data_IF_713005139793
#
_entry.id   IF_713005139793
#
_cell.length_a   1.000
_cell.length_b   1.000
_cell.length_c   1.000
_cell.angle_alpha   90.00
_cell.angle_beta   90.00
_cell.angle_gamma   90.00
#
_symmetry.space_group_name_H-M   'P 1'
#
loop_
_entity.id
_entity.type
_entity.pdbx_description
1 polymer ?
#
# COMPACT_ATOMS: atom_id res chain seq x y z
N UNK A 1 4.70 15.50 -5.83
CA UNK A 1 3.46 15.86 -5.17
C UNK A 1 1.94 14.63 -6.06
N UNK A 2 1.74 13.62 -4.70
CA UNK A 2 1.16 12.65 -5.14
C UNK A 2 -0.38 12.72 -5.98
N UNK A 3 -0.99 13.80 -6.44
CA UNK A 3 -1.81 13.72 -7.47
C UNK A 3 -3.31 13.69 -6.66
N UNK A 4 -3.27 13.47 -5.33
CA UNK A 4 -4.44 13.32 -4.44
C UNK A 4 -5.36 14.72 -4.26
N UNK A 5 -6.55 14.45 -4.47
CA UNK A 5 -7.15 15.59 -3.30
C UNK A 5 -7.43 15.21 -2.03
N UNK A 6 -7.41 14.89 -1.30
CA UNK A 6 -7.94 14.12 0.43
C UNK A 6 -9.49 14.57 0.46
N UNK A 7 -9.95 15.39 -0.54
CA UNK A 7 -11.23 16.25 0.12
C UNK A 7 -12.41 15.72 -0.77
N UNK A 8 -11.74 14.86 -1.98
CA UNK A 8 -12.86 14.43 -3.28
C UNK A 8 -12.46 13.48 -3.54
N UNK A 9 -12.70 11.87 -2.92
CA UNK A 9 -12.42 10.34 -3.34
C UNK A 9 -13.60 10.01 -3.43
N UNK A 10 -13.91 8.91 -4.49
CA UNK A 10 -14.79 7.77 -4.54
C UNK A 10 -14.28 6.86 -3.44
N UNK A 11 -15.55 6.67 -2.06
CA UNK A 11 -15.29 5.99 -1.55
C UNK A 11 -16.30 4.63 -1.43
N UNK A 12 -16.20 3.56 -0.95
CA UNK A 12 -16.67 2.57 -1.24
C UNK A 12 -18.42 3.27 -0.16
N UNK A 13 -19.40 2.31 -0.06
CA UNK A 13 -20.40 2.61 0.82
C UNK A 13 -20.08 2.08 2.26
N UNK A 14 -20.46 3.24 3.53
CA UNK A 14 -20.58 2.43 4.63
C UNK A 14 -19.01 2.41 5.49
N UNK A 15 -18.46 3.28 4.47
CA UNK A 15 -16.78 3.35 4.96
C UNK A 15 -17.11 4.72 5.96
N UNK A 16 -15.91 4.52 7.06
CA UNK A 16 -15.72 5.25 8.01
C UNK A 16 -15.14 6.29 7.45
N UNK A 17 -15.33 7.62 7.72
CA UNK A 17 -14.56 9.12 6.99
C UNK A 17 -13.64 9.15 8.13
N UNK A 18 -12.35 9.76 7.75
CA UNK A 18 -11.05 9.82 7.80
C UNK A 18 -10.86 11.46 7.41
N UNK A 19 -11.45 12.08 8.14
CA UNK A 19 -10.94 13.52 7.90
C UNK A 19 -9.99 14.30 8.41
N UNK A 20 -9.51 15.00 7.63
CA UNK A 20 -7.71 15.82 7.24
C UNK A 20 -8.32 16.92 8.70
N UNK A 21 -7.97 16.48 9.68
CA UNK A 21 -7.98 17.17 11.21
C UNK A 21 -6.94 17.70 11.80
N UNK A 22 -7.20 18.71 12.46
CA UNK A 22 -5.70 19.63 13.24
C UNK A 22 -4.68 18.41 13.37
N UNK A 23 -4.80 17.75 14.03
CA UNK A 23 -3.65 16.32 14.49
C UNK A 23 -3.42 15.60 13.71
N UNK A 24 -4.04 15.40 12.44
CA UNK A 24 -3.16 14.92 11.01
C UNK A 24 -2.41 15.90 10.48
N UNK A 25 -3.08 17.23 10.47
CA UNK A 25 -2.28 18.09 9.79
C UNK A 25 -0.71 18.56 10.19
N UNK A 26 -1.05 18.38 11.87
CA UNK A 26 -0.22 18.41 12.75
C UNK A 26 1.18 17.56 12.26
N UNK A 27 0.65 16.23 12.07
CA UNK A 27 1.51 15.06 12.12
C UNK A 27 2.38 15.22 10.89
N UNK A 28 1.75 15.78 9.47
CA UNK A 28 1.71 15.81 7.94
C UNK A 28 2.71 16.81 8.34
N UNK A 29 2.62 18.14 8.82
CA UNK A 29 3.58 18.96 9.16
C UNK A 29 4.86 18.53 9.67
N UNK A 30 5.01 17.87 10.62
CA UNK A 30 5.97 17.07 10.86
C UNK A 30 6.84 15.95 10.16
N UNK A 31 5.91 15.23 9.35
CA UNK A 31 6.99 14.28 8.67
C UNK A 31 7.82 15.69 7.58
N UNK A 32 7.02 16.22 7.34
CA UNK A 32 7.32 17.22 5.89
C UNK A 32 8.69 18.20 6.55
N UNK A 33 8.89 18.23 7.95
CA UNK A 33 9.35 19.01 8.33
C UNK A 33 10.99 18.51 8.84
N UNK A 34 11.02 16.96 9.47
CA UNK A 34 11.76 16.77 10.11
C UNK A 34 12.40 14.86 8.95
N UNK A 35 11.26 14.46 8.29
CA UNK A 35 11.19 13.21 8.21
C UNK A 35 11.37 13.15 6.42
N UNK A 36 10.83 14.19 5.70
CA UNK A 36 10.76 13.98 4.20
C UNK A 36 12.38 14.32 3.58
N UNK A 37 13.12 15.08 4.26
CA UNK A 37 14.26 15.13 3.74
C UNK A 37 15.01 13.70 3.85
N UNK A 38 14.86 12.70 4.95
CA UNK A 38 15.55 11.45 5.07
C UNK A 38 15.31 10.54 4.16
N UNK A 39 14.01 10.52 3.82
CA UNK A 39 13.14 9.76 2.59
C UNK A 39 13.63 10.11 1.23
N UNK A 40 13.69 11.43 1.06
CA UNK A 40 14.68 12.12 -0.17
C UNK A 40 16.01 11.73 -0.38
N UNK A 41 16.88 11.29 0.61
CA UNK A 41 17.93 11.48 0.26
C UNK A 41 18.11 9.90 1.04
N UNK A 42 17.15 8.61 0.68
CA UNK A 42 17.11 7.21 0.98
C UNK A 42 18.27 6.67 -0.04
N UNK A 43 19.07 5.99 -0.19
CA UNK A 43 20.12 5.09 -1.14
C UNK A 43 19.48 4.23 -1.68
N UNK A 44 18.37 3.41 -1.33
CA UNK A 44 17.89 2.63 -1.65
C UNK A 44 17.52 2.03 -3.12
N UNK A 45 18.44 1.17 -3.05
CA UNK A 45 18.37 0.67 -4.53
C UNK A 45 17.79 -0.45 -5.11
N UNK A 46 17.34 -0.85 -6.07
CA UNK A 46 16.63 -1.62 -6.44
C UNK A 46 17.18 -3.30 -6.29
N UNK A 47 18.43 -2.95 -6.45
CA UNK A 47 19.32 -4.19 -6.39
C UNK A 47 19.40 -4.62 -4.23
N UNK A 48 19.05 -3.70 -3.66
CA UNK A 48 19.37 -4.08 -2.29
C UNK A 48 17.95 -4.43 -1.61
N UNK A 49 17.17 -5.14 -2.49
CA UNK A 49 15.98 -5.73 -2.37
C UNK A 49 16.40 -7.55 -1.82
N UNK A 50 15.73 -7.83 -0.80
CA UNK A 50 16.04 -9.11 0.04
C UNK A 50 15.66 -10.11 -0.90
N UNK A 51 16.80 -10.74 -1.12
CA UNK A 51 16.46 -12.31 -1.82
C UNK A 51 15.66 -13.32 -0.99
N UNK A 52 14.29 -13.83 -2.14
CA UNK A 52 13.69 -14.39 -1.16
C UNK A 52 12.43 -14.34 -0.69
N UNK A 53 12.03 -13.27 -0.63
CA UNK A 53 10.81 -12.58 -0.53
C UNK A 53 9.97 -12.05 -2.18
N UNK A 54 8.55 -12.52 -1.65
CA UNK A 54 8.02 -12.37 -2.76
C UNK A 54 7.35 -10.48 -2.41
N UNK A 55 8.05 -10.16 -3.64
CA UNK A 55 7.17 -8.86 -4.21
C UNK A 55 5.97 -8.81 -5.34
N UNK A 56 4.61 -8.12 -4.68
CA UNK A 56 4.01 -7.86 -5.52
C UNK A 56 3.74 -6.22 -5.86
N UNK A 57 4.52 -5.73 -7.02
CA UNK A 57 3.96 -4.23 -7.19
C UNK A 57 2.15 -4.34 -7.39
N UNK A 58 2.01 -2.74 -6.99
CA UNK A 58 0.63 -2.97 -6.78
C UNK A 58 0.58 -1.14 -7.50
N UNK A 59 -0.63 -1.07 -7.69
CA UNK A 59 -1.15 0.61 -8.40
C UNK A 59 -2.67 0.34 -8.23
N UNK A 60 -2.97 1.80 -7.54
CA UNK A 60 -4.20 2.23 -7.69
C UNK A 60 -5.28 2.40 -9.01
N UNK A 61 -6.35 1.39 -9.31
CA UNK A 61 -7.05 1.75 -10.39
C UNK A 61 -7.20 3.33 -10.53
N UNK A 62 -7.35 3.91 -9.51
CA UNK A 62 -7.93 5.22 -10.25
C UNK A 62 -6.96 6.66 -10.16
N UNK A 63 -5.60 5.95 -9.38
CA UNK A 63 -4.48 7.09 -9.30
C UNK A 63 -3.87 7.46 -10.97
N UNK A 64 -3.46 8.99 -10.52
CA UNK A 64 -3.23 9.53 -12.25
C UNK A 64 -2.38 8.85 -13.12
N UNK A 65 -2.11 9.09 -14.30
CA UNK A 65 -1.50 8.44 -14.65
C UNK A 65 -0.05 8.78 -14.84
N UNK A 66 0.08 10.00 -14.74
CA UNK A 66 1.30 10.96 -14.22
C UNK A 66 1.49 10.75 -12.56
N UNK A 67 0.52 9.88 -12.21
CA UNK A 67 0.68 9.96 -10.55
C UNK A 67 2.48 9.39 -9.62
N UNK A 68 2.77 10.08 -9.17
CA UNK A 68 4.72 9.18 -8.68
C UNK A 68 4.21 8.09 -8.18
N UNK A 69 3.25 7.84 -7.37
CA UNK A 69 2.63 6.13 -6.47
C UNK A 69 3.01 5.12 -7.79
N UNK A 70 1.62 5.76 -8.70
CA UNK A 70 1.75 4.68 -9.92
C UNK A 70 3.08 4.40 -10.78
N UNK A 71 3.64 5.52 -11.09
CA UNK A 71 5.02 5.49 -11.64
C UNK A 71 5.99 4.44 -11.22
N UNK A 72 5.84 4.92 -9.48
CA UNK A 72 7.18 3.96 -8.80
C UNK A 72 6.71 2.71 -8.87
N UNK A 73 5.15 2.48 -8.73
CA UNK A 73 4.46 0.99 -9.20
C UNK A 73 5.42 0.28 -9.93
N UNK A 74 4.70 0.92 -11.55
CA UNK A 74 5.24 0.21 -12.73
C UNK A 74 6.96 -0.13 -12.97
N UNK A 75 7.35 0.93 -12.61
CA UNK A 75 8.89 0.73 -12.81
C UNK A 75 9.48 -0.32 -11.63
N UNK A 76 8.95 -0.19 -10.45
CA UNK A 76 9.15 -1.79 -9.83
C UNK A 76 8.82 -3.14 -10.78
N UNK A 77 7.68 -3.02 -11.31
CA UNK A 77 6.89 -3.92 -11.32
C UNK A 77 8.21 -4.57 -12.71
N UNK A 78 8.02 -3.54 -13.78
CA UNK A 78 9.42 -3.57 -14.76
C UNK A 78 10.74 -4.13 -14.25
N UNK A 79 11.50 -3.55 -13.49
CA UNK A 79 12.32 -4.16 -12.49
C UNK A 79 12.32 -6.01 -12.40
N UNK A 80 11.27 -6.41 -11.89
CA UNK A 80 11.03 -7.44 -11.11
C UNK A 80 10.96 -8.74 -12.37
N UNK A 81 10.29 -8.08 -13.64
CA UNK A 81 9.86 -8.57 -14.65
C UNK A 81 8.46 -9.21 -14.44
N UNK A 82 7.17 -8.58 -13.49
CA UNK A 82 6.14 -9.30 -13.51
C UNK A 82 5.13 -7.98 -13.78
N UNK A 83 3.70 -8.66 -13.96
CA UNK A 83 3.03 -7.25 -14.34
C UNK A 83 2.63 -6.44 -12.31
N UNK A 84 2.23 -5.43 -12.84
CA UNK A 84 1.90 -4.41 -11.57
C UNK A 84 0.27 -5.11 -11.16
N UNK A 85 -0.36 -5.69 -10.34
CA UNK A 85 -1.51 -6.06 -9.85
C UNK A 85 -2.81 -4.37 -9.68
N UNK A 86 -3.46 -4.17 -10.28
CA UNK A 86 -4.54 -2.97 -9.76
C UNK A 86 -5.42 -3.61 -8.42
N UNK A 87 -5.29 -2.38 -7.28
CA UNK A 87 -6.26 -2.08 -6.56
C UNK A 87 -7.34 -1.07 -6.39
N UNK A 88 -8.54 -1.52 -5.52
CA UNK A 88 -9.25 -0.20 -5.93
C UNK A 88 -9.25 0.86 -5.38
N UNK A 89 -9.61 2.34 -5.92
CA UNK A 89 -9.27 3.13 -5.83
C UNK A 89 -7.81 4.01 -5.85
N UNK A 90 -7.39 5.03 -5.50
CA UNK A 90 -6.01 5.52 -5.65
C UNK A 90 -5.29 5.10 -4.46
N UNK A 91 -4.37 6.43 -4.39
CA UNK A 91 -3.12 6.26 -3.11
C UNK A 91 -3.61 6.21 -1.82
N UNK A 92 -4.56 6.30 -1.48
CA UNK A 92 -5.44 5.77 -0.58
C UNK A 92 -6.30 4.94 -0.44
N UNK A 93 -6.53 3.95 -1.61
CA UNK A 93 -7.38 3.06 -1.50
C UNK A 93 -7.45 2.25 -0.59
N UNK A 94 -6.80 1.43 -0.03
CA UNK A 94 -7.09 1.02 1.39
C UNK A 94 -8.24 2.04 2.76
N UNK A 95 -8.19 2.76 2.55
CA UNK A 95 -9.37 3.71 3.42
C UNK A 95 -10.39 4.16 2.70
N UNK A 96 -10.51 4.37 1.17
CA UNK A 96 -11.41 4.46 0.43
C UNK A 96 -12.35 3.14 0.16
N UNK A 97 -11.74 2.35 -0.32
CA UNK A 97 -12.35 0.93 -0.66
C UNK A 97 -11.84 -0.10 0.59
N UNK A 98 -12.08 -0.22 1.83
CA UNK A 98 -11.20 -1.20 2.74
C UNK A 98 -11.84 -2.30 2.55
N UNK A 99 -13.06 -2.48 2.10
CA UNK A 99 -13.78 -4.23 1.80
C UNK A 99 -13.19 -4.65 0.66
N UNK A 100 -13.34 -3.69 -0.25
CA UNK A 100 -12.45 -4.51 -1.73
C UNK A 100 -11.11 -4.59 -2.19
N UNK A 101 -10.61 -3.49 -0.99
CA UNK A 101 -9.20 -3.55 -1.12
C UNK A 101 -8.84 -5.02 -0.24
N UNK A 102 -9.35 -5.14 0.57
CA UNK A 102 -9.02 -6.35 1.81
C UNK A 102 -9.41 -7.30 1.05
N UNK A 103 -10.33 -7.93 0.02
CA UNK A 103 -10.67 -9.00 -0.71
C UNK A 103 -9.78 -9.07 -1.88
N UNK A 104 -9.09 -7.92 -2.69
CA UNK A 104 -7.91 -8.20 -3.43
C UNK A 104 -6.86 -8.64 -3.09
N UNK A 105 -6.12 -8.19 -1.83
CA UNK A 105 -5.56 -8.09 -1.21
C UNK A 105 -5.25 -9.86 -0.54
N UNK A 106 -6.19 -10.24 0.08
CA UNK A 106 -6.46 -11.51 -0.03
C UNK A 106 -6.37 -12.36 -1.27
N UNK A 107 -7.21 -12.27 -2.98
CA UNK A 107 -6.73 -13.19 -3.62
C UNK A 107 -5.38 -12.90 -4.28
N UNK A 108 -4.50 -11.59 -4.04
CA UNK A 108 -3.11 -11.82 -4.43
C UNK A 108 -2.51 -12.26 -3.87
N UNK A 109 -2.92 -12.19 -2.43
CA UNK A 109 -1.65 -13.23 -1.27
C UNK A 109 -2.08 -14.52 -1.17
N UNK A 110 -2.77 -14.42 -1.02
CA UNK A 110 -3.74 -16.24 -1.09
C UNK A 110 -3.51 -17.44 -2.13
N UNK A 111 -3.70 -16.52 -3.41
CA UNK A 111 -2.98 -17.44 -4.60
C UNK A 111 -1.61 -17.94 -4.42
N UNK A 112 -1.31 -17.72 -3.66
CA UNK A 112 0.65 -18.15 -3.58
C UNK A 112 0.78 -18.89 -2.24
N UNK A 113 -0.90 -18.90 -1.69
CA UNK A 113 -0.04 -20.40 -0.08
C UNK A 113 -1.43 -21.33 -0.65
N UNK A 114 -1.15 -22.24 -1.21
CA UNK A 114 -1.58 -23.45 -0.66
C UNK A 114 -1.54 -23.24 0.98
N UNK A 115 -2.17 -23.57 1.77
CA UNK A 115 -1.81 -23.75 2.98
C UNK A 115 -1.77 -25.37 3.78
N UNK A 116 -0.28 -25.30 3.87
CA UNK A 116 0.15 -26.54 4.86
C UNK A 116 0.65 -25.91 5.92
N UNK A 117 -0.17 -25.16 6.37
CA UNK A 117 -0.73 -25.07 7.55
C UNK A 117 -1.08 -26.02 8.53
N UNK A 118 -0.70 -26.89 8.88
CA UNK A 118 -0.80 -28.20 9.40
C UNK A 118 -1.13 -27.74 11.15
N UNK A 119 -2.36 -27.74 11.56
CA UNK A 119 -2.63 -27.32 13.12
C UNK A 119 -2.12 -28.71 14.23
N UNK A 120 -0.50 -28.67 14.49
CA UNK A 120 -0.33 -28.88 15.04
C UNK A 120 1.13 -28.33 15.31
N UNK A 121 0.53 -27.86 17.36
CA UNK A 121 1.71 -27.06 17.97
C UNK A 121 0.91 -26.05 18.69
N UNK A 122 -0.32 -25.70 18.60
CA UNK A 122 -0.79 -24.26 19.60
C UNK A 122 -1.09 -25.18 20.95
N UNK A 123 -0.50 -25.05 21.64
CA UNK A 123 -0.47 -24.78 23.00
C UNK A 123 -0.88 -23.43 23.40
N UNK A 124 -1.66 -23.28 23.87
CA UNK A 124 -2.01 -21.93 24.81
C UNK A 124 -1.26 -21.77 25.61
N UNK A 125 -0.79 -20.55 26.30
CA UNK A 125 -0.16 -19.76 27.30
C UNK A 125 -1.47 -19.86 28.49
N UNK A 126 -0.60 -20.86 29.58
CA UNK A 126 -1.37 -20.58 30.47
C UNK A 126 -0.59 -19.19 31.39
N UNK A 127 -1.51 -18.77 32.04
CA UNK A 127 -1.37 -17.73 33.40
C UNK A 127 -0.86 -18.10 33.74
#
# INVERSE_FOLDING_TARGET
MLGIDPRDQETEPGVREFPFDERRAADFEYFLSHDLDAALQDDLRLGDLPAGARIVPAVGETSPVGGFDRQAGLVLARHLGVPAVRFPGGHNGNMTHPRAFAARLTEVLGAAVSPQWSREGHEPYRS
#
